data_IF_745059498492
#
_entry.id   IF_745059498492
#
_cell.length_a   1.000
_cell.length_b   1.000
_cell.length_c   1.000
_cell.angle_alpha   90.00
_cell.angle_beta   90.00
_cell.angle_gamma   90.00
#
_symmetry.space_group_name_H-M   'P 1'
#
loop_
_entity.id
_entity.type
_entity.pdbx_description
1 polymer ?
#
# COMPACT_ATOMS: atom_id res chain seq x y z
N UNK A 1 -46.95 -52.30 36.46
CA UNK A 1 -46.19 -51.34 37.63
C UNK A 1 -45.63 -50.09 36.65
N UNK A 2 -45.61 -49.37 37.82
CA UNK A 2 -46.24 -47.64 37.08
C UNK A 2 -45.26 -46.96 36.46
N UNK A 3 -45.95 -46.35 35.70
CA UNK A 3 -45.21 -45.38 34.82
C UNK A 3 -45.08 -44.41 35.82
N UNK A 4 -45.24 -43.75 36.44
CA UNK A 4 -44.87 -42.82 37.78
C UNK A 4 -43.34 -42.71 38.24
N UNK A 5 -42.93 -44.06 38.35
CA UNK A 5 -41.51 -44.43 38.47
C UNK A 5 -40.34 -44.54 37.69
N UNK A 6 -40.37 -44.77 36.54
CA UNK A 6 -39.91 -44.86 35.08
C UNK A 6 -39.43 -43.44 34.92
N UNK A 7 -40.46 -42.14 35.32
CA UNK A 7 -40.69 -41.31 35.14
C UNK A 7 -39.53 -40.04 36.14
N UNK A 8 -39.71 -40.60 37.42
CA UNK A 8 -38.68 -40.05 38.24
C UNK A 8 -37.26 -40.15 37.96
N UNK A 9 -37.08 -41.12 37.27
CA UNK A 9 -35.58 -41.48 37.00
C UNK A 9 -35.44 -40.44 36.07
N UNK A 10 -36.29 -40.49 34.66
CA UNK A 10 -36.22 -39.78 34.04
C UNK A 10 -36.00 -38.31 33.99
N UNK A 11 -36.79 -38.01 35.03
CA UNK A 11 -36.58 -36.57 35.14
C UNK A 11 -35.51 -35.98 35.83
N UNK A 12 -34.59 -36.83 36.48
CA UNK A 12 -33.85 -36.51 37.38
C UNK A 12 -32.24 -36.45 36.43
N UNK A 13 -32.67 -37.39 35.45
CA UNK A 13 -31.61 -37.75 34.30
C UNK A 13 -31.31 -35.90 33.54
N UNK A 14 -32.67 -36.02 33.13
CA UNK A 14 -32.52 -34.90 32.32
C UNK A 14 -32.31 -33.29 32.72
N UNK A 15 -32.65 -33.18 34.51
CA UNK A 15 -31.91 -32.12 35.00
C UNK A 15 -30.53 -32.46 35.17
N UNK A 16 -30.32 -33.22 35.41
CA UNK A 16 -28.25 -33.32 35.20
C UNK A 16 -27.77 -32.85 34.11
N UNK A 17 -28.61 -33.50 32.51
CA UNK A 17 -27.91 -33.08 31.31
C UNK A 17 -29.03 -31.36 31.00
N UNK A 18 -29.26 -30.97 32.03
CA UNK A 18 -29.80 -29.27 32.04
C UNK A 18 -28.52 -28.67 32.93
N UNK A 19 -28.43 -29.23 33.70
CA UNK A 19 -26.99 -28.19 34.78
C UNK A 19 -25.94 -28.47 33.94
N UNK A 20 -25.43 -29.62 33.19
CA UNK A 20 -24.18 -29.80 32.34
C UNK A 20 -24.66 -28.75 31.16
N UNK A 21 -25.52 -28.91 30.32
CA UNK A 21 -25.69 -27.35 29.47
C UNK A 21 -25.60 -26.78 29.64
N UNK A 22 -26.16 -25.61 30.83
CA UNK A 22 -26.18 -24.20 31.16
C UNK A 22 -24.85 -24.28 32.00
N UNK A 23 -23.50 -25.12 31.86
CA UNK A 23 -22.14 -25.06 32.67
C UNK A 23 -21.39 -25.22 31.34
N UNK A 24 -22.12 -25.58 30.02
CA UNK A 24 -21.28 -24.87 28.51
C UNK A 24 -20.74 -25.86 28.31
N UNK A 25 -21.40 -27.25 28.61
CA UNK A 25 -20.62 -28.57 28.27
C UNK A 25 -22.10 -28.80 26.69
N UNK A 26 -21.35 -28.67 25.43
CA UNK A 26 -22.04 -29.42 24.40
C UNK A 26 -23.18 -30.43 24.29
N UNK A 27 -24.24 -30.72 24.11
CA UNK A 27 -25.20 -31.73 24.43
C UNK A 27 -24.14 -33.19 23.71
N UNK A 28 -23.76 -32.95 22.67
CA UNK A 28 -22.96 -33.77 21.87
C UNK A 28 -21.76 -34.87 23.02
N UNK A 29 -20.74 -34.12 24.28
CA UNK A 29 -20.38 -34.52 24.93
C UNK A 29 -21.05 -34.90 26.09
N UNK A 30 -21.63 -34.20 26.48
CA UNK A 30 -22.85 -35.22 27.65
C UNK A 30 -23.61 -36.23 26.99
N UNK A 31 -24.39 -36.53 26.41
CA UNK A 31 -24.79 -37.82 25.82
C UNK A 31 -23.67 -38.80 25.45
N UNK A 32 -22.17 -38.35 25.55
CA UNK A 32 -21.47 -39.50 25.39
C UNK A 32 -20.96 -40.42 26.14
N UNK A 33 -21.20 -39.73 27.55
CA UNK A 33 -21.20 -40.46 28.58
C UNK A 33 -21.99 -41.63 28.86
N UNK A 34 -21.37 -42.53 29.65
CA UNK A 34 -21.83 -43.82 30.37
C UNK A 34 -23.03 -44.10 31.33
N UNK A 35 -23.07 -42.98 31.83
CA UNK A 35 -24.27 -42.17 32.62
C UNK A 35 -25.28 -41.84 32.32
N UNK A 36 -25.11 -41.04 31.04
CA UNK A 36 -25.88 -40.28 30.17
C UNK A 36 -26.79 -40.99 29.48
N UNK A 37 -27.85 -40.17 29.47
CA UNK A 37 -28.81 -40.89 27.78
C UNK A 37 -28.00 -40.84 26.71
N UNK A 38 -28.24 -42.11 25.97
CA UNK A 38 -27.67 -41.84 24.24
C UNK A 38 -29.04 -40.83 23.90
N UNK A 39 -27.94 -40.26 22.88
CA UNK A 39 -28.65 -38.97 21.92
C UNK A 39 -30.47 -39.38 21.56
N UNK A 40 -30.15 -40.64 20.47
CA UNK A 40 -31.36 -41.06 20.47
C UNK A 40 -32.56 -40.91 21.22
N UNK A 41 -32.17 -41.40 22.60
CA UNK A 41 -33.11 -41.41 23.67
C UNK A 41 -33.34 -40.61 24.08
N UNK A 42 -32.49 -39.20 24.34
CA UNK A 42 -32.77 -38.11 24.79
C UNK A 42 -33.67 -37.38 23.63
N UNK A 43 -33.44 -37.51 22.09
CA UNK A 43 -34.19 -37.25 21.02
C UNK A 43 -36.11 -37.50 21.37
N UNK A 44 -35.93 -39.18 21.63
CA UNK A 44 -37.04 -39.58 21.55
C UNK A 44 -38.36 -39.05 23.16
N UNK A 45 -37.32 -38.76 24.00
CA UNK A 45 -38.15 -38.09 25.55
C UNK A 45 -38.89 -36.76 24.71
N UNK A 46 -37.78 -35.80 24.42
CA UNK A 46 -37.72 -34.19 24.24
C UNK A 46 -39.38 -34.39 23.12
N UNK A 47 -39.67 -35.30 22.38
CA UNK A 47 -40.21 -35.57 21.19
C UNK A 47 -41.96 -35.92 21.89
N UNK A 48 -41.66 -36.47 23.19
CA UNK A 48 -42.55 -37.16 23.54
C UNK A 48 -43.54 -36.49 24.57
N UNK A 49 -42.27 -35.30 25.29
CA UNK A 49 -42.76 -34.07 26.17
C UNK A 49 -42.24 -32.97 26.13
N UNK A 50 -42.70 -32.01 25.44
CA UNK A 50 -42.53 -30.58 25.18
C UNK A 50 -42.10 -29.55 26.13
N UNK A 51 -42.76 -29.68 27.29
CA UNK A 51 -42.12 -28.77 28.81
C UNK A 51 -40.92 -29.33 28.82
N UNK A 52 -40.49 -30.39 28.44
CA UNK A 52 -38.97 -31.06 28.95
C UNK A 52 -37.81 -30.13 27.49
N UNK A 53 -38.54 -30.28 26.40
CA UNK A 53 -37.71 -29.66 25.32
C UNK A 53 -37.57 -28.69 25.90
N UNK A 54 -38.67 -27.63 26.16
CA UNK A 54 -38.38 -25.90 26.62
C UNK A 54 -37.17 -25.97 27.36
N UNK A 55 -36.95 -26.76 28.27
CA UNK A 55 -36.28 -27.03 29.53
C UNK A 55 -34.43 -26.84 28.86
N UNK A 56 -34.69 -28.15 28.03
CA UNK A 56 -33.30 -28.89 27.61
C UNK A 56 -32.56 -27.21 26.29
N UNK A 57 -33.71 -26.61 25.88
CA UNK A 57 -33.71 -25.65 24.29
C UNK A 57 -33.13 -24.78 25.73
N UNK A 58 -33.62 -24.43 26.45
CA UNK A 58 -33.18 -23.05 27.42
C UNK A 58 -31.49 -23.12 28.18
N UNK A 59 -31.58 -24.54 28.58
CA UNK A 59 -30.13 -24.75 29.18
C UNK A 59 -29.42 -24.66 27.81
N UNK A 60 -29.73 -25.21 26.83
CA UNK A 60 -28.57 -24.91 25.59
C UNK A 60 -28.18 -23.63 25.45
N UNK A 61 -29.24 -22.80 25.62
CA UNK A 61 -29.27 -21.27 25.06
C UNK A 61 -28.46 -20.79 25.84
N UNK A 62 -28.62 -21.26 27.03
CA UNK A 62 -27.94 -20.50 28.25
C UNK A 62 -25.98 -21.10 28.61
N UNK A 63 -25.87 -22.57 27.72
CA UNK A 63 -24.78 -23.01 27.86
C UNK A 63 -23.54 -22.29 26.79
N UNK A 64 -24.69 -21.44 25.43
CA UNK A 64 -23.79 -21.50 24.35
C UNK A 64 -23.49 -20.20 24.47
N UNK A 65 -24.14 -19.37 25.59
CA UNK A 65 -23.52 -18.21 25.78
C UNK A 65 -22.14 -18.37 26.84
N UNK A 66 -22.23 -18.99 27.79
CA UNK A 66 -20.89 -19.47 28.38
C UNK A 66 -19.63 -20.10 27.35
N UNK A 67 -20.09 -20.99 26.09
CA UNK A 67 -19.39 -21.85 25.28
C UNK A 67 -18.64 -20.54 24.66
N UNK A 68 -19.60 -19.27 24.12
CA UNK A 68 -19.13 -17.89 23.34
C UNK A 68 -17.86 -17.06 23.98
N UNK A 69 -18.47 -17.12 25.55
CA UNK A 69 -17.29 -16.31 26.12
C UNK A 69 -15.97 -17.07 26.27
N UNK A 70 -16.07 -18.48 25.80
CA UNK A 70 -14.81 -19.21 26.19
C UNK A 70 -13.78 -18.33 25.11
N UNK A 71 -12.18 -17.64 24.72
CA UNK A 71 -11.36 -17.60 24.37
C UNK A 71 -11.08 -18.52 23.23
N UNK A 72 -11.17 -18.23 22.08
CA UNK A 72 -10.94 -19.67 20.97
C UNK A 72 -9.33 -19.64 21.16
N UNK A 73 -8.76 -20.21 21.58
CA UNK A 73 -7.09 -20.28 21.43
C UNK A 73 -6.91 -21.04 19.94
N UNK A 74 -6.56 -19.88 19.28
CA UNK A 74 -6.24 -20.45 17.78
C UNK A 74 -4.35 -21.01 18.17
N UNK A 75 -4.08 -22.07 18.30
CA UNK A 75 -3.30 -22.64 18.57
C UNK A 75 -1.93 -22.46 17.18
N UNK A 76 -2.14 -21.59 16.88
CA UNK A 76 -0.96 -21.24 15.65
C UNK A 76 0.33 -21.65 16.11
N UNK A 77 0.94 -22.84 15.45
CA UNK A 77 2.12 -23.07 15.82
C UNK A 77 3.44 -22.09 15.16
N UNK A 78 3.91 -21.36 15.98
CA UNK A 78 4.86 -20.44 15.50
C UNK A 78 6.13 -20.69 14.32
N UNK A 79 5.78 -20.56 13.17
CA UNK A 79 7.50 -20.76 12.81
C UNK A 79 8.21 -20.32 12.41
N UNK A 80 9.64 -20.85 13.15
CA UNK A 80 10.43 -20.51 13.97
C UNK A 80 11.07 -20.15 12.90
N UNK A 81 12.12 -19.16 12.69
CA UNK A 81 13.25 -18.72 11.69
C UNK A 81 14.21 -19.86 11.22
N UNK A 82 13.81 -20.13 9.94
CA UNK A 82 15.16 -20.84 9.57
C UNK A 82 15.43 -20.19 8.60
N UNK A 83 17.07 -20.38 7.64
CA UNK A 83 17.69 -19.53 7.12
C UNK A 83 17.44 -20.52 5.87
N UNK A 84 17.41 -21.47 5.93
CA UNK A 84 16.94 -22.62 4.29
C UNK A 84 15.59 -22.22 3.85
N UNK A 85 14.55 -22.38 4.71
CA UNK A 85 13.55 -21.47 4.07
C UNK A 85 13.14 -20.17 3.79
N UNK A 86 14.14 -19.30 4.52
CA UNK A 86 14.31 -18.11 3.53
C UNK A 86 14.87 -17.67 2.37
N UNK A 87 16.12 -18.38 2.16
CA UNK A 87 16.74 -18.61 1.17
C UNK A 87 15.77 -19.47 0.18
N UNK A 88 14.94 -19.95 0.41
CA UNK A 88 14.38 -20.78 -0.76
C UNK A 88 12.75 -20.02 -0.82
N UNK A 89 12.74 -19.29 -0.20
CA UNK A 89 11.73 -17.90 -0.62
C UNK A 89 12.12 -16.57 -1.34
N UNK A 90 13.62 -16.47 -1.31
CA UNK A 90 14.27 -15.76 -2.16
C UNK A 90 14.37 -16.55 -3.10
N UNK A 91 14.98 -17.50 -3.55
CA UNK A 91 15.17 -17.85 -4.69
C UNK A 91 14.12 -17.96 -6.00
N UNK A 92 12.61 -18.22 -5.04
CA UNK A 92 11.67 -19.06 -5.82
C UNK A 92 11.08 -17.29 -6.45
N UNK A 93 10.99 -16.02 -5.63
CA UNK A 93 11.01 -14.74 -5.68
C UNK A 93 11.53 -14.56 -6.56
N UNK A 94 13.00 -14.76 -6.95
CA UNK A 94 14.00 -14.06 -7.74
C UNK A 94 13.44 -14.66 -9.41
N UNK A 95 12.95 -16.48 -9.15
CA UNK A 95 13.21 -17.13 -9.90
C UNK A 95 11.58 -16.76 -11.11
N UNK A 96 10.57 -15.82 -10.37
CA UNK A 96 9.18 -15.96 -10.85
C UNK A 96 8.95 -14.21 -10.92
N UNK A 97 7.74 -14.37 -11.82
CA UNK A 97 7.25 -13.09 -11.23
C UNK A 97 6.31 -12.33 -10.58
N UNK A 98 5.77 -13.67 -9.61
CA UNK A 98 4.87 -14.01 -9.15
C UNK A 98 5.14 -13.25 -7.67
N UNK A 99 3.93 -12.42 -6.98
CA UNK A 99 3.97 -12.05 -5.68
C UNK A 99 4.38 -13.10 -4.75
N UNK A 100 4.84 -12.13 -3.47
CA UNK A 100 4.59 -12.99 -2.33
C UNK A 100 3.46 -14.43 -1.99
N UNK A 101 2.50 -13.93 -2.06
CA UNK A 101 1.43 -14.56 -1.72
C UNK A 101 0.94 -16.28 -2.52
N UNK A 102 1.31 -15.73 -3.95
CA UNK A 102 1.39 -16.79 -4.40
C UNK A 102 2.52 -17.51 -4.16
N UNK A 103 4.10 -17.08 -4.03
CA UNK A 103 5.15 -17.97 -3.41
C UNK A 103 4.93 -18.53 -2.70
N UNK A 104 4.11 -18.31 -1.32
CA UNK A 104 4.04 -18.42 0.27
C UNK A 104 2.48 -19.90 -0.18
N UNK A 105 1.61 -19.48 -1.40
CA UNK A 105 0.70 -20.74 -1.63
C UNK A 105 0.96 -22.35 -1.48
N UNK A 106 2.36 -22.39 -1.63
CA UNK A 106 3.49 -23.85 -1.77
C UNK A 106 3.73 -23.98 -0.80
N UNK A 107 2.99 -25.54 -0.90
CA UNK A 107 2.54 -26.00 1.15
C UNK A 107 4.25 -25.94 1.90
N UNK A 108 5.18 -25.88 0.94
CA UNK A 108 6.71 -26.22 1.22
C UNK A 108 7.03 -24.58 2.09
N UNK A 109 6.58 -23.91 2.17
CA UNK A 109 6.63 -22.34 2.32
C UNK A 109 6.06 -21.65 3.22
N UNK A 110 6.51 -20.90 4.29
CA UNK A 110 5.93 -20.05 4.90
C UNK A 110 5.08 -18.97 4.33
N UNK A 111 4.16 -18.79 5.73
CA UNK A 111 2.79 -18.28 4.95
C UNK A 111 3.36 -16.47 4.93
N UNK A 112 3.04 -15.58 4.23
CA UNK A 112 2.98 -14.38 3.70
C UNK A 112 3.07 -13.67 5.34
N UNK A 113 2.48 -13.73 6.31
CA UNK A 113 2.44 -13.26 7.61
C UNK A 113 3.88 -13.34 8.37
N UNK A 114 4.01 -14.74 8.41
CA UNK A 114 5.51 -15.48 8.67
C UNK A 114 6.94 -14.20 8.02
N UNK A 115 6.62 -14.22 6.36
CA UNK A 115 7.98 -13.85 5.58
C UNK A 115 7.57 -12.43 6.40
N UNK A 116 7.02 -11.70 6.20
CA UNK A 116 7.10 -10.20 6.38
C UNK A 116 7.30 -9.77 8.13
N UNK A 117 6.94 -10.94 8.93
CA UNK A 117 7.63 -10.81 10.26
C UNK A 117 8.74 -10.80 10.42
N UNK A 118 9.78 -11.97 9.71
CA UNK A 118 10.63 -12.13 9.40
C UNK A 118 12.02 -11.38 9.05
N UNK A 119 11.24 -10.68 8.27
CA UNK A 119 11.82 -9.76 7.61
C UNK A 119 11.62 -8.04 8.15
N UNK A 120 10.83 -7.72 9.62
CA UNK A 120 11.30 -6.98 10.26
C UNK A 120 11.96 -7.03 11.83
N UNK A 121 11.95 -8.48 11.66
CA UNK A 121 13.12 -8.99 12.89
C UNK A 121 14.33 -9.20 12.62
N UNK A 122 14.51 -9.82 11.44
CA UNK A 122 16.19 -10.36 10.63
C UNK A 122 16.02 -9.32 9.72
N UNK A 123 17.38 -8.33 9.92
CA UNK A 123 18.35 -7.75 8.71
C UNK A 123 18.88 -7.56 7.30
N UNK A 124 19.17 -9.15 8.17
CA UNK A 124 20.17 -9.67 6.81
C UNK A 124 19.47 -10.59 5.59
N UNK A 125 18.12 -11.03 6.12
CA UNK A 125 17.22 -11.77 5.68
C UNK A 125 16.37 -10.48 4.74
N UNK A 126 16.36 -9.45 5.14
CA UNK A 126 15.25 -8.33 4.77
C UNK A 126 16.38 -7.71 3.90
N UNK A 127 17.96 -7.73 3.84
CA UNK A 127 18.75 -7.44 2.66
C UNK A 127 18.78 -8.40 1.45
N UNK A 128 18.74 -9.58 2.06
CA UNK A 128 18.55 -10.69 1.13
C UNK A 128 17.28 -10.94 -0.29
N UNK A 129 16.71 -10.20 0.81
CA UNK A 129 15.08 -10.50 0.07
C UNK A 129 15.23 -8.96 -0.72
N UNK A 130 15.72 -8.04 -0.52
CA UNK A 130 15.72 -6.39 -0.98
C UNK A 130 15.99 -6.83 -2.30
N UNK A 131 17.42 -7.53 -2.53
CA UNK A 131 18.34 -8.29 -3.62
C UNK A 131 17.34 -9.17 -4.71
N UNK A 132 16.61 -10.45 -4.05
CA UNK A 132 15.94 -11.09 -4.69
C UNK A 132 15.01 -10.38 -5.26
N UNK A 133 14.49 -8.89 -4.78
CA UNK A 133 13.12 -8.30 -5.17
C UNK A 133 13.35 -7.11 -6.40
N UNK A 134 15.31 -7.54 -6.87
CA UNK A 134 16.13 -6.56 -7.49
C UNK A 134 15.83 -7.62 -8.96
N UNK A 135 16.67 -8.40 -8.40
CA UNK A 135 16.73 -10.02 -9.35
C UNK A 135 14.92 -10.04 -9.84
N UNK A 136 13.98 -10.26 -9.27
CA UNK A 136 12.95 -10.62 -9.50
C UNK A 136 12.40 -9.30 -10.88
N UNK A 137 12.69 -7.71 -10.26
CA UNK A 137 12.33 -6.93 -11.67
C UNK A 137 13.09 -6.86 -13.19
N UNK A 138 14.15 -7.95 -13.22
CA UNK A 138 14.42 -8.21 -14.26
C UNK A 138 14.13 -8.94 -15.04
N UNK A 139 13.85 -10.07 -14.42
CA UNK A 139 12.75 -11.32 -14.93
C UNK A 139 11.42 -10.06 -15.32
N UNK A 140 11.04 -9.85 -14.58
CA UNK A 140 9.75 -9.23 -15.15
C UNK A 140 9.86 -8.44 -16.47
N UNK A 141 10.49 -7.68 -16.37
CA UNK A 141 10.92 -7.00 -17.75
C UNK A 141 11.23 -7.90 -18.76
N UNK A 142 12.07 -8.95 -18.68
CA UNK A 142 11.96 -10.16 -19.68
C UNK A 142 10.54 -10.93 -20.08
N UNK A 143 10.09 -10.73 -19.06
CA UNK A 143 8.80 -11.60 -19.43
C UNK A 143 7.84 -10.67 -20.56
N UNK A 144 8.10 -9.20 -19.79
CA UNK A 144 7.18 -8.05 -20.69
C UNK A 144 7.62 -7.87 -22.24
N UNK A 145 9.01 -8.13 -22.35
CA UNK A 145 9.45 -8.81 -23.77
C UNK A 145 9.17 -9.70 -24.02
N UNK A 146 8.61 -11.09 -23.76
CA UNK A 146 8.07 -12.08 -24.09
C UNK A 146 6.74 -12.25 -24.39
N UNK A 147 5.98 -11.34 -23.62
CA UNK A 147 4.44 -10.83 -23.88
C UNK A 147 4.97 -10.07 -25.55
N UNK A 148 5.04 -9.33 -25.79
CA UNK A 148 5.17 -8.17 -26.57
C UNK A 148 5.63 -8.70 -27.97
N UNK A 149 6.70 -10.02 -27.60
CA UNK A 149 6.78 -10.39 -29.35
C UNK A 149 5.44 -11.70 -29.22
N UNK A 150 4.38 -12.37 -28.24
CA UNK A 150 4.03 -13.38 -28.48
C UNK A 150 2.56 -12.15 -28.73
N UNK A 151 2.24 -11.21 -28.91
CA UNK A 151 0.97 -10.38 -29.24
C UNK A 151 0.57 -10.61 -30.42
N UNK A 152 -0.46 -10.81 -30.48
CA UNK A 152 -1.48 -11.24 -31.73
C UNK A 152 -2.07 -10.00 -31.94
N UNK A 153 -2.94 -9.38 -32.91
CA UNK A 153 -4.22 -8.18 -33.47
C UNK A 153 -4.82 -8.53 -32.31
N UNK A 154 -5.63 -9.48 -31.81
CA UNK A 154 -6.22 -10.12 -30.90
C UNK A 154 -6.13 -9.60 -29.54
N UNK A 155 -4.90 -10.00 -29.27
CA UNK A 155 -4.85 -10.26 -27.98
C UNK A 155 -3.60 -8.86 -27.35
N UNK A 156 -3.46 -7.36 -28.64
CA UNK A 156 -2.95 -6.47 -28.02
C UNK A 156 -3.12 -5.76 -26.49
N UNK A 157 -4.97 -5.88 -26.51
CA UNK A 157 -5.50 -4.67 -25.48
C UNK A 157 -4.37 -5.56 -24.32
N UNK A 158 -4.96 -6.99 -23.89
CA UNK A 158 -4.37 -7.50 -22.82
C UNK A 158 -3.02 -7.48 -22.47
N UNK A 159 -2.03 -7.79 -23.92
CA UNK A 159 -0.79 -7.66 -23.90
C UNK A 159 -0.34 -6.52 -23.23
N UNK A 160 -1.04 -5.16 -23.57
CA UNK A 160 -0.55 -3.61 -23.30
C UNK A 160 -0.51 -4.10 -21.56
N UNK A 161 -1.89 -4.27 -21.15
CA UNK A 161 -1.90 -4.04 -19.88
C UNK A 161 -1.17 -4.91 -18.97
N UNK A 162 -0.66 -6.10 -19.28
CA UNK A 162 0.33 -6.88 -18.75
C UNK A 162 1.67 -6.40 -18.82
N UNK A 163 1.94 -6.23 -20.14
CA UNK A 163 3.44 -5.34 -19.97
C UNK A 163 3.22 -4.05 -18.98
N UNK A 164 2.46 -3.18 -19.13
CA UNK A 164 2.09 -1.82 -17.95
C UNK A 164 2.32 -2.54 -16.94
N UNK A 165 1.64 -3.44 -16.14
CA UNK A 165 1.84 -3.83 -14.85
C UNK A 165 3.18 -4.21 -14.59
N UNK A 166 3.65 -5.10 -15.07
CA UNK A 166 5.10 -5.77 -15.23
C UNK A 166 6.43 -4.60 -15.52
N UNK A 167 6.38 -3.66 -16.60
CA UNK A 167 7.31 -2.18 -16.27
C UNK A 167 6.99 -1.41 -15.26
N UNK A 168 5.42 -1.40 -14.16
CA UNK A 168 5.03 -0.21 -13.06
C UNK A 168 5.94 -1.16 -12.10
N UNK A 169 5.68 -2.59 -11.89
CA UNK A 169 5.96 -3.24 -10.58
C UNK A 169 7.70 -3.48 -10.96
N UNK A 170 8.04 -3.55 -12.43
CA UNK A 170 9.88 -3.87 -12.12
C UNK A 170 10.52 -2.16 -12.02
N UNK A 171 9.48 -1.07 -11.98
CA UNK A 171 10.18 0.28 -11.60
C UNK A 171 9.94 0.58 -10.52
N UNK A 172 8.99 0.02 -9.64
CA UNK A 172 8.92 -0.16 -7.93
C UNK A 172 10.08 -1.24 -7.14
N UNK A 173 10.64 -2.39 -7.86
CA UNK A 173 11.31 -3.00 -6.72
C UNK A 173 12.24 -2.55 -7.25
N UNK A 174 12.99 -2.35 -8.84
CA UNK A 174 14.32 -1.82 -8.72
C UNK A 174 14.68 -0.22 -9.54
N UNK A 175 14.34 0.69 -8.77
CA UNK A 175 14.05 2.23 -9.20
C UNK A 175 15.38 3.16 -9.53
N UNK A 176 16.02 2.06 -9.02
CA UNK A 176 18.13 2.80 -10.07
C UNK A 176 17.76 2.13 -11.14
N UNK A 177 17.49 1.05 -11.51
CA UNK A 177 17.66 0.56 -13.33
C UNK A 177 16.30 1.23 -14.28
N UNK A 178 15.17 0.92 -13.05
CA UNK A 178 13.71 1.02 -14.11
C UNK A 178 13.23 2.06 -13.69
N UNK A 179 13.68 2.68 -12.45
CA UNK A 179 12.82 4.04 -12.09
C UNK A 179 13.27 5.16 -13.70
N UNK A 180 12.14 6.48 -13.80
CA UNK A 180 11.77 7.23 -14.54
C UNK A 180 12.79 7.82 -13.97
N UNK A 181 14.23 8.30 -14.99
CA UNK A 181 15.00 9.41 -14.68
C UNK A 181 14.54 10.73 -15.08
N UNK A 182 14.10 11.97 -14.67
CA UNK A 182 13.66 13.33 -14.66
C UNK A 182 14.99 13.71 -14.71
N UNK A 183 15.69 14.12 -16.15
CA UNK A 183 16.53 14.81 -16.00
C UNK A 183 16.52 16.46 -15.94
N UNK A 184 16.48 17.23 -15.23
CA UNK A 184 16.18 18.59 -14.49
C UNK A 184 17.41 19.26 -15.98
N UNK A 185 17.20 19.90 -16.59
CA UNK A 185 17.46 20.86 -17.03
C UNK A 185 18.28 22.25 -16.60
N UNK A 186 19.06 22.38 -16.49
CA UNK A 186 19.89 23.24 -15.05
C UNK A 186 19.31 24.41 -15.68
N UNK A 187 19.02 25.15 -14.53
CA UNK A 187 18.04 26.52 -14.80
C UNK A 187 18.98 27.52 -14.92
N UNK A 188 19.54 28.33 -15.85
CA UNK A 188 20.61 29.39 -16.36
C UNK A 188 20.73 29.82 -14.78
N UNK A 189 21.69 30.10 -14.81
CA UNK A 189 21.97 30.96 -13.43
C UNK A 189 21.61 32.57 -13.68
N UNK A 190 20.82 32.48 -12.99
CA UNK A 190 20.11 34.09 -12.85
C UNK A 190 20.96 35.01 -12.18
N UNK A 191 21.85 35.52 -13.71
CA UNK A 191 22.83 36.77 -13.26
C UNK A 191 22.40 38.18 -13.10
N UNK A 192 21.91 38.43 -11.55
CA UNK A 192 21.55 39.54 -11.11
C UNK A 192 22.67 40.58 -11.73
N UNK A 193 22.22 41.41 -12.99
CA UNK A 193 23.23 42.37 -13.16
C UNK A 193 22.66 43.92 -13.26
N UNK A 194 23.14 44.36 -11.70
CA UNK A 194 22.53 45.78 -10.94
C UNK A 194 23.41 46.55 -11.72
N UNK A 195 22.63 47.38 -13.11
CA UNK A 195 22.61 48.23 -13.34
C UNK A 195 22.64 49.60 -12.23
N UNK A 196 23.51 50.15 -11.97
CA UNK A 196 23.81 51.20 -11.73
C UNK A 196 23.86 52.33 -12.46
N UNK A 197 22.85 52.75 -12.89
CA UNK A 197 22.62 54.16 -13.42
C UNK A 197 23.95 55.36 -12.92
N UNK A 198 24.71 55.44 -13.41
CA UNK A 198 25.97 56.66 -13.14
C UNK A 198 25.23 58.14 -14.20
N UNK A 199 24.76 58.41 -13.32
CA UNK A 199 24.26 59.77 -13.57
C UNK A 199 25.53 60.73 -13.55
N UNK A 200 25.97 61.37 -14.84
CA UNK A 200 27.42 62.04 -14.74
C UNK A 200 26.80 63.59 -14.52
N UNK A 201 25.19 63.62 -14.38
CA UNK A 201 25.14 64.88 -13.81
C UNK A 201 25.52 65.61 -11.84
N UNK A 202 26.05 63.98 -11.25
CA UNK A 202 26.31 64.47 -10.22
C UNK A 202 28.16 64.71 -10.02
N UNK A 203 28.33 64.34 -11.29
CA UNK A 203 29.88 64.82 -11.54
C UNK A 203 30.08 65.92 -11.95
N UNK A 204 29.51 66.45 -13.23
CA UNK A 204 28.91 68.04 -14.03
C UNK A 204 28.59 68.51 -12.92
N UNK A 205 27.96 68.63 -11.85
CA UNK A 205 27.43 69.54 -10.84
C UNK A 205 28.71 69.64 -9.31
N UNK A 206 29.21 68.62 -9.59
CA UNK A 206 30.57 68.77 -8.64
C UNK A 206 31.66 70.22 -9.49
N UNK A 207 31.91 69.87 -10.66
CA UNK A 207 32.58 70.45 -11.63
C UNK A 207 31.82 71.80 -11.96
N UNK A 208 30.87 72.37 -11.84
CA UNK A 208 30.50 73.28 -11.84
C UNK A 208 30.57 74.12 -10.67
N UNK A 209 30.60 73.42 -9.65
CA UNK A 209 30.35 73.99 -8.32
C UNK A 209 31.81 75.01 -8.13
N UNK A 210 32.75 73.55 -8.55
CA UNK A 210 34.37 74.14 -8.43
C UNK A 210 34.58 75.22 -9.33
N UNK A 211 33.93 75.21 -10.83
CA UNK A 211 34.45 76.55 -11.73
C UNK A 211 33.30 77.71 -10.87
N UNK A 212 32.51 77.86 -10.66
CA UNK A 212 31.62 79.00 -9.83
C UNK A 212 32.34 79.95 -9.30
N UNK A 213 33.33 78.96 -8.24
CA UNK A 213 33.83 78.82 -7.07
C UNK A 213 35.47 79.87 -7.68
N UNK A 214 35.95 79.33 -8.79
CA UNK A 214 37.50 79.98 -9.20
C UNK A 214 36.92 80.93 -9.58
N UNK A 215 35.81 82.11 -9.99
CA UNK A 215 35.70 83.13 -10.72
C UNK A 215 36.16 83.27 -11.68
N UNK A 216 35.57 82.46 -12.57
CA UNK A 216 35.57 82.55 -14.35
C UNK A 216 34.13 82.17 -14.96
N UNK A 217 34.17 83.47 -15.63
CA UNK A 217 33.11 83.52 -16.20
C UNK A 217 33.06 82.97 -17.29
N UNK A 218 32.23 81.86 -17.48
CA UNK A 218 31.86 80.82 -19.04
C UNK A 218 31.25 82.05 -19.93
N UNK A 219 31.51 81.88 -21.41
CA UNK A 219 30.65 82.85 -22.32
C UNK A 219 29.29 81.61 -22.30
N UNK A 220 28.56 82.31 -22.93
CA UNK A 220 27.27 82.10 -23.01
C UNK A 220 27.01 80.79 -23.99
N UNK A 221 27.06 80.15 -24.10
CA UNK A 221 27.13 78.71 -24.66
C UNK A 221 25.74 78.89 -25.76
N UNK A 222 25.66 79.33 -26.63
CA UNK A 222 24.04 79.79 -27.60
C UNK A 222 24.07 78.56 -28.05
N UNK A 223 22.73 77.75 -27.51
CA UNK A 223 21.82 76.84 -28.03
C UNK A 223 22.45 76.06 -29.05
N UNK A 224 23.36 74.74 -28.67
CA UNK A 224 23.15 73.45 -29.80
C UNK A 224 21.71 72.79 -29.27
N UNK A 225 20.88 73.12 -30.26
CA UNK A 225 19.47 72.10 -30.09
C UNK A 225 19.76 70.54 -29.40
N UNK A 226 19.08 70.37 -28.37
CA UNK A 226 19.51 68.95 -28.40
C UNK A 226 18.48 68.06 -29.85
N UNK A 227 19.55 66.90 -29.69
CA UNK A 227 19.43 65.68 -30.81
C UNK A 227 17.70 65.24 -30.57
N UNK A 228 16.85 65.29 -31.17
CA UNK A 228 15.87 64.48 -31.12
C UNK A 228 15.71 62.69 -30.61
N UNK A 229 15.01 62.36 -29.32
CA UNK A 229 14.55 61.27 -29.24
C UNK A 229 14.63 60.18 -30.24
N UNK A 230 15.08 58.71 -30.47
CA UNK A 230 14.31 58.59 -31.11
C UNK A 230 13.10 57.61 -31.14
N UNK A 231 11.62 58.01 -31.57
CA UNK A 231 11.04 56.92 -31.45
C UNK A 231 11.35 55.38 -31.10
N UNK A 232 10.47 54.70 -29.98
CA UNK A 232 10.34 53.57 -29.71
C UNK A 232 9.97 53.01 -31.32
N UNK A 233 10.80 51.97 -31.47
CA UNK A 233 10.54 51.09 -32.89
C UNK A 233 9.52 49.95 -32.62
N UNK A 234 8.28 49.97 -33.65
CA UNK A 234 7.29 49.54 -33.65
C UNK A 234 7.61 47.89 -33.77
N UNK A 235 7.65 46.73 -33.87
CA UNK A 235 8.09 45.68 -33.63
C UNK A 235 7.25 44.68 -34.87
N UNK A 236 8.88 44.35 -35.65
CA UNK A 236 8.74 44.16 -37.13
C UNK A 236 7.84 42.37 -36.69
N UNK A 237 6.86 41.79 -35.91
CA UNK A 237 6.63 40.96 -36.14
C UNK A 237 5.44 40.63 -36.37
N UNK A 238 4.32 41.80 -36.28
CA UNK A 238 2.62 41.46 -36.86
C UNK A 238 2.43 41.91 -38.31
N UNK A 239 2.89 41.79 -39.47
CA UNK A 239 2.81 42.62 -40.45
C UNK A 239 2.39 41.15 -41.80
N UNK A 240 2.52 40.07 -40.85
CA UNK A 240 1.80 38.67 -41.69
C UNK A 240 1.08 37.60 -41.74
N UNK A 241 -0.08 38.65 -41.34
CA UNK A 241 -1.63 37.88 -42.01
C UNK A 241 -2.64 38.63 -42.00
N UNK A 242 -2.92 39.42 -42.54
CA UNK A 242 -3.66 40.30 -43.67
C UNK A 242 -3.31 40.09 -44.83
N UNK A 243 -3.81 39.31 -46.02
CA UNK A 243 -3.89 39.83 -47.03
C UNK A 243 -3.13 38.72 -48.13
N UNK A 244 -3.69 37.54 -47.90
CA UNK A 244 -4.04 36.64 -49.16
C UNK A 244 -5.36 36.19 -49.45
N UNK A 245 -6.29 37.16 -50.41
CA UNK A 245 -7.09 36.58 -51.42
C UNK A 245 -6.26 36.65 -52.56
#
# INVERSE_FOLDING_TARGET
MSRKRVWGEVALVVEEVCLRLEAGEPLAVVCREAEMPHESTLRAWLKRFPDLKVRVDAARAAGLAVQAARPLVIRVRPVVFDEALAEAVCARLAAGSQGLEAVCAASDLPSSATVYRWLADYPDFAAQYGEARRIQAHRMFDEARAIARAATTKSVAVAKLRIDTLKWQAAKLAPRVYGVRVEREPEAPVINVQIRDFSLEDEVEKLRAMVTGAGMCLPEVSALNPIPARRPGMDRHEAAKAGRG
#
